data_IF_220538257542
#
_entry.id   IF_220538257542
#
_cell.length_a   1.000
_cell.length_b   1.000
_cell.length_c   1.000
_cell.angle_alpha   90.00
_cell.angle_beta   90.00
_cell.angle_gamma   90.00
#
_symmetry.space_group_name_H-M   'P 1'
#
loop_
_entity.id
_entity.type
_entity.pdbx_description
1 polymer ?
#
# COMPACT_ATOMS: atom_id res chain seq x y z
N UNK A 1 -23.69 0.57 57.87
CA UNK A 1 -25.38 0.87 57.02
C UNK A 1 -24.72 1.72 55.97
N UNK A 2 -24.21 1.49 54.69
CA UNK A 2 -24.63 1.67 53.33
C UNK A 2 -25.11 2.35 53.13
N UNK A 3 -24.70 3.00 52.03
CA UNK A 3 -24.13 2.49 50.66
C UNK A 3 -23.62 3.48 49.72
N UNK A 4 -22.42 3.95 48.88
CA UNK A 4 -22.01 4.41 48.11
C UNK A 4 -22.64 4.10 46.68
N UNK A 5 -23.62 4.87 45.81
CA UNK A 5 -23.83 4.67 44.76
C UNK A 5 -22.78 4.23 43.70
N UNK A 6 -22.19 3.30 43.02
CA UNK A 6 -20.97 3.79 42.14
C UNK A 6 -21.82 3.33 40.19
N UNK A 7 -20.47 4.22 39.63
CA UNK A 7 -20.70 3.86 38.43
C UNK A 7 -21.77 4.32 37.23
N UNK A 8 -21.67 5.26 36.44
CA UNK A 8 -22.02 5.47 35.03
C UNK A 8 -20.86 6.73 34.47
N UNK A 9 -19.30 7.33 35.17
CA UNK A 9 -18.83 7.65 34.58
C UNK A 9 -17.49 7.07 33.83
N UNK A 10 -17.66 6.25 34.28
CA UNK A 10 -16.04 5.00 33.58
C UNK A 10 -16.47 4.64 32.68
N UNK A 11 -17.74 4.38 32.49
CA UNK A 11 -18.16 3.96 30.76
C UNK A 11 -18.52 5.25 29.88
N UNK A 12 -18.62 5.96 30.44
CA UNK A 12 -18.55 7.25 29.14
C UNK A 12 -17.49 7.36 28.93
N UNK A 13 -16.44 7.61 29.74
CA UNK A 13 -14.87 7.61 29.59
C UNK A 13 -14.46 6.92 28.68
N UNK A 14 -14.28 5.74 28.30
CA UNK A 14 -14.16 4.34 27.87
C UNK A 14 -14.65 4.38 26.32
N UNK A 15 -16.22 4.66 26.43
CA UNK A 15 -16.83 5.28 24.80
C UNK A 15 -16.30 6.06 24.62
N UNK A 16 -15.93 7.46 24.80
CA UNK A 16 -15.03 7.98 23.84
C UNK A 16 -14.05 8.20 23.56
N UNK A 17 -13.15 7.48 24.37
CA UNK A 17 -11.83 6.93 23.61
C UNK A 17 -11.86 5.60 22.62
N UNK A 18 -12.64 5.10 22.49
CA UNK A 18 -13.30 4.43 21.43
C UNK A 18 -13.24 5.00 19.98
N UNK A 19 -13.86 6.12 20.36
CA UNK A 19 -14.66 6.77 18.70
C UNK A 19 -13.59 7.74 18.46
N UNK A 20 -12.27 7.83 18.95
CA UNK A 20 -11.44 8.86 18.43
C UNK A 20 -9.79 8.33 17.57
N UNK A 21 -10.23 6.68 17.07
CA UNK A 21 -9.25 5.98 16.06
C UNK A 21 -10.19 5.87 15.13
N UNK A 22 -10.50 7.36 13.94
CA UNK A 22 -10.60 7.00 12.73
C UNK A 22 -9.25 6.79 12.29
N UNK A 23 -8.65 5.36 12.07
CA UNK A 23 -7.63 5.02 11.47
C UNK A 23 -8.61 4.99 9.85
N UNK A 24 -8.21 6.32 9.09
CA UNK A 24 -8.46 6.07 7.78
C UNK A 24 -7.20 5.29 7.30
N UNK A 25 -7.36 3.72 7.62
CA UNK A 25 -7.42 2.57 6.43
C UNK A 25 -7.68 3.22 5.45
N UNK A 26 -6.73 3.60 4.17
CA UNK A 26 -7.08 4.06 2.71
C UNK A 26 -7.84 2.33 2.40
N UNK A 27 -9.40 2.97 2.41
CA UNK A 27 -9.75 1.53 1.93
C UNK A 27 -9.96 1.62 0.44
N UNK A 28 -10.13 0.47 0.24
CA UNK A 28 -10.02 -0.13 -1.04
C UNK A 28 -11.46 0.01 -1.55
N UNK A 29 -11.84 1.42 -2.90
CA UNK A 29 -13.12 1.50 -2.86
C UNK A 29 -13.20 0.32 -4.40
N UNK A 30 -13.99 -1.08 -4.09
CA UNK A 30 -13.99 -1.47 -5.09
C UNK A 30 -15.21 -1.26 -5.72
N UNK A 31 -15.24 -0.82 -7.28
CA UNK A 31 -16.48 -0.27 -7.88
C UNK A 31 -17.01 -0.95 -8.17
N UNK A 32 -18.32 -1.44 -7.57
CA UNK A 32 -19.15 -2.06 -8.35
C UNK A 32 -19.77 -3.79 -7.92
N UNK A 33 -20.84 -4.28 -7.48
CA UNK A 33 -20.97 -5.64 -8.12
C UNK A 33 -20.36 -6.34 -9.39
N UNK A 34 -19.77 -7.26 -9.19
CA UNK A 34 -19.56 -8.12 -10.18
C UNK A 34 -20.55 -8.87 -10.25
N UNK A 35 -21.15 -9.52 -11.06
CA UNK A 35 -22.37 -10.16 -11.22
C UNK A 35 -21.64 -11.63 -11.14
N UNK A 36 -21.86 -12.62 -10.01
CA UNK A 36 -21.46 -14.08 -10.09
C UNK A 36 -21.96 -14.45 -11.02
N UNK A 37 -21.02 -14.89 -12.08
CA UNK A 37 -20.81 -15.51 -13.30
C UNK A 37 -19.94 -16.96 -12.90
N UNK A 38 -20.49 -17.89 -12.48
CA UNK A 38 -19.99 -19.20 -12.28
C UNK A 38 -18.63 -19.35 -13.16
N UNK A 39 -17.53 -19.23 -12.96
CA UNK A 39 -16.26 -19.57 -13.67
C UNK A 39 -15.44 -20.97 -12.85
N UNK A 40 -16.26 -22.23 -13.10
CA UNK A 40 -15.18 -23.22 -13.34
C UNK A 40 -13.80 -23.13 -13.44
N UNK A 41 -12.93 -22.90 -13.11
CA UNK A 41 -11.65 -23.37 -13.12
C UNK A 41 -10.91 -22.34 -13.74
N UNK A 42 -9.80 -21.31 -12.51
CA UNK A 42 -8.80 -20.99 -12.83
C UNK A 42 -7.85 -21.25 -12.30
N UNK A 43 -6.41 -22.10 -12.11
CA UNK A 43 -5.32 -22.12 -11.27
C UNK A 43 -4.34 -21.27 -12.34
N UNK A 44 -4.02 -20.41 -11.66
CA UNK A 44 -2.87 -19.60 -12.03
C UNK A 44 -3.54 -18.33 -12.57
N UNK A 45 -3.39 -17.53 -11.40
CA UNK A 45 -4.01 -16.30 -11.46
C UNK A 45 -2.64 -15.03 -12.23
N UNK A 46 -2.44 -15.03 -13.68
CA UNK A 46 -1.72 -13.78 -13.82
C UNK A 46 -2.41 -12.97 -14.02
N UNK A 47 -1.81 -11.60 -13.14
CA UNK A 47 -2.21 -10.69 -12.63
C UNK A 47 -1.46 -9.47 -13.93
N UNK A 48 -2.33 -8.73 -14.50
CA UNK A 48 -1.45 -7.23 -15.72
C UNK A 48 -1.93 -6.28 -14.76
N UNK A 49 -0.45 -5.33 -14.24
CA UNK A 49 -0.86 -3.92 -13.60
C UNK A 49 -1.05 -3.03 -14.48
N UNK A 50 -1.77 -2.50 -14.98
CA UNK A 50 -1.65 -1.43 -15.66
C UNK A 50 -1.37 -0.13 -15.48
N UNK A 51 -0.67 0.84 -15.67
CA UNK A 51 -0.45 2.68 -15.42
C UNK A 51 -0.87 3.71 -16.11
N UNK A 52 -1.93 4.19 -15.57
CA UNK A 52 -2.95 5.56 -16.18
C UNK A 52 -2.23 6.95 -15.34
N UNK A 53 -1.04 7.47 -16.62
CA UNK A 53 -0.61 8.49 -16.23
C UNK A 53 -0.93 9.62 -16.18
N UNK A 54 -1.95 10.71 -15.77
CA UNK A 54 -2.52 11.45 -15.63
C UNK A 54 -2.23 12.70 -15.11
N UNK A 55 -1.27 13.74 -16.42
CA UNK A 55 -0.50 14.90 -15.93
C UNK A 55 0.84 14.79 -16.19
N UNK A 56 1.56 15.60 -15.65
CA UNK A 56 2.69 16.20 -16.10
C UNK A 56 4.08 15.36 -15.14
N UNK A 57 4.49 13.34 -16.03
CA UNK A 57 5.35 13.08 -15.25
C UNK A 57 6.79 13.19 -16.20
N UNK A 58 7.65 13.27 -15.11
CA UNK A 58 9.38 13.02 -15.58
C UNK A 58 9.43 11.51 -16.45
N UNK A 59 10.01 11.02 -17.38
CA UNK A 59 10.50 9.53 -17.53
C UNK A 59 11.36 9.57 -16.03
N UNK A 60 12.07 9.95 -15.34
CA UNK A 60 12.68 9.21 -14.56
C UNK A 60 11.63 8.92 -13.19
N UNK A 61 10.31 9.97 -12.93
CA UNK A 61 9.46 9.38 -12.22
C UNK A 61 8.72 8.21 -12.29
N UNK A 62 8.50 8.26 -13.79
CA UNK A 62 7.70 7.07 -14.18
C UNK A 62 8.60 5.68 -14.42
N UNK A 63 9.66 5.79 -14.38
CA UNK A 63 10.64 4.64 -14.31
C UNK A 63 10.92 4.06 -13.10
N UNK A 64 10.44 4.82 -11.59
CA UNK A 64 10.76 4.66 -10.66
C UNK A 64 9.69 3.52 -10.22
N UNK A 65 8.25 4.07 -10.80
CA UNK A 65 6.79 2.77 -10.44
C UNK A 65 7.42 1.34 -11.26
N UNK A 66 7.20 1.78 -12.70
CA UNK A 66 7.49 0.79 -13.50
C UNK A 66 8.54 0.08 -13.35
N UNK A 67 10.12 0.43 -12.43
CA UNK A 67 11.07 -0.52 -12.17
C UNK A 67 10.12 -1.54 -10.58
N UNK A 68 9.64 -0.36 -10.09
CA UNK A 68 9.06 -1.09 -8.91
C UNK A 68 8.23 -2.71 -9.03
N UNK A 69 7.55 -2.27 -10.25
CA UNK A 69 5.86 -3.31 -10.58
C UNK A 69 7.39 -4.57 -11.11
N UNK A 70 8.42 -4.63 -12.08
CA UNK A 70 8.95 -5.33 -12.69
C UNK A 70 9.90 -5.97 -11.88
N UNK A 71 9.92 -5.24 -10.40
CA UNK A 71 10.95 -5.88 -9.53
C UNK A 71 10.41 -7.05 -9.11
N UNK A 72 8.68 -6.70 -8.68
CA UNK A 72 7.90 -7.69 -7.90
C UNK A 72 8.04 -9.22 -8.81
N UNK A 73 8.00 -9.51 -10.09
CA UNK A 73 8.18 -10.55 -10.58
C UNK A 73 9.85 -10.73 -11.18
N UNK A 74 10.73 -9.90 -10.44
CA UNK A 74 12.15 -10.17 -10.67
C UNK A 74 12.58 -12.34 -10.33
N UNK A 75 12.82 -12.95 -11.23
CA UNK A 75 13.58 -14.16 -10.48
C UNK A 75 14.96 -14.05 -9.94
N UNK A 76 15.54 -12.50 -9.94
CA UNK A 76 17.34 -12.19 -9.62
C UNK A 76 17.01 -12.03 -8.22
N UNK A 77 17.49 -13.68 -7.74
CA UNK A 77 17.91 -13.20 -6.03
C UNK A 77 18.97 -12.93 -6.14
N UNK A 78 19.48 -12.05 -5.94
CA UNK A 78 20.56 -11.31 -5.19
C UNK A 78 20.79 -11.60 -3.54
N UNK A 79 21.74 -12.78 -3.02
CA UNK A 79 21.99 -12.79 -1.79
C UNK A 79 22.84 -11.85 -1.41
N UNK A 80 23.04 -11.83 0.02
CA UNK A 80 22.26 -11.54 0.64
C UNK A 80 21.49 -10.82 1.13
N UNK A 81 20.92 -9.97 0.33
CA UNK A 81 19.93 -8.80 1.04
C UNK A 81 18.19 -8.59 0.43
N UNK A 82 17.52 -8.06 1.40
CA UNK A 82 16.48 -7.94 1.05
C UNK A 82 15.47 -7.68 -0.02
N UNK A 83 14.84 -8.03 -1.26
CA UNK A 83 14.75 -7.76 -2.51
C UNK A 83 12.93 -7.59 -2.69
N UNK A 84 12.65 -6.71 -3.36
CA UNK A 84 11.15 -6.69 -3.66
C UNK A 84 10.75 -7.93 -4.22
N UNK A 85 11.19 -8.77 -4.73
CA UNK A 85 10.24 -9.84 -5.20
C UNK A 85 10.64 -10.89 -3.86
N UNK A 86 11.54 -10.71 -2.54
CA UNK A 86 11.23 -11.39 -2.01
C UNK A 86 9.92 -11.22 -1.18
N UNK A 87 9.62 -9.77 -0.75
CA UNK A 87 8.60 -9.43 -0.24
C UNK A 87 7.34 -10.12 -0.96
N UNK A 88 7.22 -9.85 -2.43
CA UNK A 88 6.12 -10.29 -2.70
C UNK A 88 5.86 -11.90 -2.58
N UNK A 89 6.94 -12.34 -2.67
CA UNK A 89 6.76 -13.88 -2.52
C UNK A 89 6.27 -14.43 -1.07
N UNK A 90 6.66 -13.53 -0.54
CA UNK A 90 6.07 -13.34 1.16
C UNK A 90 4.43 -13.67 1.15
N UNK A 91 4.03 -12.88 -0.16
CA UNK A 91 2.23 -13.17 -0.29
C UNK A 91 2.20 -15.09 -0.16
N UNK A 92 3.06 -15.30 -0.85
CA UNK A 92 2.62 -17.09 -1.07
C UNK A 92 1.53 -17.77 0.48
N UNK A 93 2.54 -17.25 1.54
CA UNK A 93 1.85 -17.62 2.57
C UNK A 93 0.55 -17.46 3.29
N UNK A 94 -0.10 -16.38 2.77
CA UNK A 94 -1.58 -16.02 2.51
C UNK A 94 -2.44 -16.71 1.86
N UNK A 95 -2.24 -17.68 0.72
CA UNK A 95 -2.75 -18.49 -0.52
C UNK A 95 -2.95 -19.82 0.37
N UNK A 96 -2.23 -20.25 1.16
CA UNK A 96 -2.48 -21.86 1.96
C UNK A 96 -3.66 -21.89 2.53
N UNK A 97 -4.03 -20.51 2.96
CA UNK A 97 -5.73 -20.44 3.96
C UNK A 97 -6.62 -20.45 2.75
N UNK A 98 -6.34 -20.41 1.57
CA UNK A 98 -7.18 -20.51 0.74
C UNK A 98 -7.45 -21.89 0.18
N UNK A 99 -7.92 -22.92 0.49
CA UNK A 99 -7.61 -24.48 -0.49
C UNK A 99 -7.12 -24.09 -1.80
N UNK A 100 -6.23 -23.45 -2.61
CA UNK A 100 -6.58 -23.39 -4.30
C UNK A 100 -4.54 -23.13 -3.82
N UNK A 101 -3.66 -24.18 -4.52
CA UNK A 101 -2.31 -23.63 -4.57
C UNK A 101 -2.07 -23.13 -6.16
N UNK A 102 -2.03 -21.57 -6.30
CA UNK A 102 -1.61 -21.25 -7.49
C UNK A 102 -0.49 -20.06 -7.02
N UNK A 103 0.84 -20.32 -7.96
CA UNK A 103 1.70 -19.03 -7.98
C UNK A 103 0.85 -17.98 -8.31
N UNK A 104 0.79 -16.83 -8.03
CA UNK A 104 0.59 -15.31 -8.45
C UNK A 104 1.58 -14.72 -9.28
N UNK A 105 1.31 -14.68 -10.41
CA UNK A 105 2.00 -13.75 -11.26
C UNK A 105 1.39 -12.64 -11.95
N UNK A 106 2.81 -12.17 -11.27
CA UNK A 106 2.38 -10.65 -11.51
C UNK A 106 3.33 -9.93 -12.22
N UNK A 107 2.96 -9.17 -13.43
CA UNK A 107 3.42 -8.57 -14.46
C UNK A 107 3.39 -7.24 -14.85
N UNK A 108 3.86 -6.23 -15.09
CA UNK A 108 4.01 -4.92 -15.63
C UNK A 108 2.84 -5.11 -16.97
N UNK A 109 1.75 -4.43 -16.38
CA UNK A 109 0.97 -4.27 -17.94
C UNK A 109 1.19 -2.97 -18.67
N UNK A 110 -0.10 -2.41 -20.16
CA UNK A 110 0.11 -1.14 -20.71
C UNK A 110 0.38 -0.13 -19.70
N UNK A 111 1.20 1.03 -19.99
CA UNK A 111 1.42 2.24 -19.80
C UNK A 111 0.37 3.05 -20.77
N UNK A 112 -0.45 4.00 -20.38
CA UNK A 112 -1.38 4.81 -20.67
C UNK A 112 -0.68 6.17 -20.23
N UNK A 113 -0.45 7.19 -21.32
CA UNK A 113 0.22 8.60 -20.95
C UNK A 113 -1.08 9.57 -20.86
N UNK A 114 -1.32 10.52 -20.49
CA UNK A 114 -2.16 11.58 -20.62
C UNK A 114 -2.03 13.06 -19.84
N UNK A 115 -1.12 12.97 -20.63
CA UNK A 115 -0.20 14.83 -20.46
C UNK A 115 -1.07 16.18 -20.80
N UNK A 116 -2.20 15.88 -21.69
CA UNK A 116 -3.29 17.15 -21.81
C UNK A 116 -4.14 17.68 -21.06
N UNK A 117 -4.55 17.02 -19.30
CA UNK A 117 -5.09 17.21 -18.64
C UNK A 117 -6.75 17.52 -18.97
N UNK A 118 -6.91 16.41 -20.22
CA UNK A 118 -8.63 16.45 -20.59
C UNK A 118 -9.98 16.58 -19.67
N UNK A 119 -9.58 16.05 -18.38
CA UNK A 119 -10.44 16.12 -17.12
C UNK A 119 -10.09 17.36 -16.54
N UNK A 120 -9.29 18.22 -16.48
CA UNK A 120 -9.16 19.61 -16.20
C UNK A 120 -7.86 18.74 -14.63
N UNK A 121 -7.39 19.31 -13.73
CA UNK A 121 -6.71 19.57 -12.66
C UNK A 121 -7.08 19.34 -11.19
N UNK A 122 -8.41 18.84 -11.10
CA UNK A 122 -9.01 18.57 -10.03
C UNK A 122 -10.16 17.16 -10.51
N UNK A 123 -9.92 15.95 -10.00
CA UNK A 123 -10.53 15.06 -10.20
C UNK A 123 -11.43 14.72 -9.08
N UNK A 124 -12.88 14.39 -9.96
CA UNK A 124 -13.39 13.47 -9.13
C UNK A 124 -13.58 11.99 -8.96
N UNK A 125 -14.21 11.38 -8.18
CA UNK A 125 -14.26 9.72 -8.36
C UNK A 125 -14.61 9.01 -9.79
N UNK A 126 -15.58 9.63 -9.84
CA UNK A 126 -16.05 9.34 -11.40
C UNK A 126 -14.92 9.45 -12.01
N UNK A 127 -14.39 10.54 -12.27
CA UNK A 127 -13.22 11.03 -13.30
C UNK A 127 -11.99 9.71 -13.04
N UNK A 128 -11.79 9.42 -12.08
CA UNK A 128 -11.02 8.14 -11.84
C UNK A 128 -11.18 7.01 -12.17
N UNK A 129 -12.89 6.41 -11.78
CA UNK A 129 -13.43 5.56 -12.37
C UNK A 129 -13.00 5.17 -14.15
N UNK A 130 -13.62 6.68 -14.54
CA UNK A 130 -13.22 7.01 -15.77
C UNK A 130 -11.86 6.92 -17.17
N UNK A 131 -10.89 6.84 -15.59
CA UNK A 131 -9.21 6.94 -16.13
C UNK A 131 -8.88 5.31 -16.02
N UNK A 132 -9.24 4.60 -14.96
CA UNK A 132 -9.19 3.51 -14.55
C UNK A 132 -9.61 2.66 -15.83
N UNK A 133 -10.73 2.80 -16.38
CA UNK A 133 -11.53 2.04 -17.08
C UNK A 133 -10.91 1.77 -18.48
N UNK A 134 -9.59 2.87 -19.09
CA UNK A 134 -9.05 3.09 -19.90
C UNK A 134 -7.88 2.03 -19.99
N UNK A 135 -7.72 1.61 -19.31
CA UNK A 135 -7.14 0.18 -19.12
C UNK A 135 -6.84 -1.13 -19.34
N UNK A 136 -6.42 -1.85 -19.68
CA UNK A 136 -6.82 -3.52 -20.41
C UNK A 136 -8.05 -3.91 -19.21
N UNK A 137 -8.66 -4.98 -19.70
CA UNK A 137 -10.00 -5.31 -19.04
C UNK A 137 -9.46 -6.90 -18.98
N UNK A 138 -8.57 -7.24 -19.05
CA UNK A 138 -8.76 -8.56 -19.33
C UNK A 138 -7.33 -9.52 -17.81
N UNK A 139 -7.96 -9.46 -16.63
CA UNK A 139 -7.13 -9.87 -15.47
C UNK A 139 -6.41 -8.36 -15.06
N UNK A 140 -7.60 -7.23 -15.07
CA UNK A 140 -6.56 -6.09 -14.92
C UNK A 140 -6.09 -6.01 -13.30
N UNK A 141 -5.29 -5.16 -13.23
CA UNK A 141 -5.40 -3.94 -11.75
C UNK A 141 -5.02 -2.57 -12.52
N UNK A 142 -5.80 -2.10 -12.91
CA UNK A 142 -5.73 -0.76 -13.33
C UNK A 142 -5.57 0.57 -11.99
N UNK A 143 -4.24 1.00 -12.22
CA UNK A 143 -3.76 2.01 -11.19
C UNK A 143 -3.90 3.21 -11.97
N UNK A 144 -4.95 4.81 -11.93
CA UNK A 144 -4.77 5.93 -11.90
C UNK A 144 -3.56 6.41 -11.24
N UNK A 145 -2.49 7.24 -11.53
CA UNK A 145 -1.14 7.65 -10.63
C UNK A 145 -1.07 9.52 -11.56
N UNK A 146 -1.54 10.00 -10.46
CA UNK A 146 -1.72 11.64 -10.70
C UNK A 146 -0.63 12.57 -10.16
N UNK A 147 0.07 13.43 -11.31
CA UNK A 147 0.89 14.25 -11.06
C UNK A 147 0.86 15.42 -9.73
N UNK A 148 2.03 15.89 -9.28
CA UNK A 148 1.66 16.89 -8.50
C UNK A 148 0.82 17.97 -8.36
N UNK A 149 1.00 18.61 -9.71
CA UNK A 149 0.15 19.30 -10.22
C UNK A 149 -1.72 19.45 -10.36
N UNK A 150 -2.10 17.89 -10.07
CA UNK A 150 -3.50 17.35 -10.37
C UNK A 150 -4.00 16.88 -8.85
N UNK A 151 -4.96 17.76 -8.11
CA UNK A 151 -5.46 17.85 -7.14
C UNK A 151 -6.36 16.03 -6.97
N UNK A 152 -6.81 14.95 -6.18
CA UNK A 152 -7.79 14.41 -5.85
C UNK A 152 -8.25 14.20 -4.76
N UNK A 153 -8.02 14.91 -3.82
CA UNK A 153 -8.49 15.54 -2.67
C UNK A 153 -7.50 16.51 -2.16
N UNK A 154 -7.33 16.61 -0.48
CA UNK A 154 -6.96 17.73 0.40
C UNK A 154 -6.35 16.39 1.28
N UNK A 155 -4.79 16.73 1.48
CA UNK A 155 -4.23 15.53 2.05
C UNK A 155 -3.85 16.05 3.59
N UNK A 156 -3.92 17.62 3.59
CA UNK A 156 -3.70 18.15 5.18
C UNK A 156 -5.27 17.78 5.67
N UNK A 157 -6.24 17.59 5.30
CA UNK A 157 -7.90 17.50 5.81
C UNK A 157 -7.94 16.11 5.47
N UNK A 158 -7.47 15.36 4.65
CA UNK A 158 -7.92 13.76 4.91
C UNK A 158 -6.67 13.03 5.75
N UNK A 159 -5.21 13.38 5.32
CA UNK A 159 -4.55 12.44 6.31
C UNK A 159 -3.30 13.61 7.09
N UNK A 160 -3.76 14.33 7.78
CA UNK A 160 -2.81 15.37 8.49
C UNK A 160 -1.43 14.42 8.36
N UNK A 161 -0.29 15.00 8.22
CA UNK A 161 0.82 14.30 8.48
C UNK A 161 1.15 12.42 8.37
N UNK A 162 0.18 12.16 7.44
CA UNK A 162 0.05 10.86 7.38
C UNK A 162 0.28 10.20 6.22
N UNK A 163 -0.03 10.74 5.10
CA UNK A 163 -0.02 9.94 3.84
C UNK A 163 1.55 10.29 2.87
N UNK A 164 2.35 10.78 3.65
CA UNK A 164 3.53 11.08 3.34
C UNK A 164 4.94 10.62 4.73
N UNK A 165 4.09 9.83 5.44
CA UNK A 165 5.01 9.04 6.33
C UNK A 165 5.52 8.20 5.54
N UNK A 166 6.65 7.65 6.04
CA UNK A 166 8.19 8.32 7.00
C UNK A 166 8.80 9.14 6.17
N UNK A 167 8.21 9.84 5.40
CA UNK A 167 9.17 10.90 4.47
C UNK A 167 8.68 12.20 4.55
N UNK A 168 7.49 12.21 5.41
CA UNK A 168 7.30 13.63 5.92
C UNK A 168 6.75 13.82 7.30
N UNK A 169 7.09 15.26 8.56
CA UNK A 169 6.81 14.89 9.71
C UNK A 169 5.85 14.93 10.31
N UNK A 170 5.38 14.25 11.05
CA UNK A 170 4.17 14.20 11.49
C UNK A 170 3.86 15.32 12.31
N UNK A 171 2.95 15.62 12.47
CA UNK A 171 2.48 16.77 13.48
C UNK A 171 2.14 16.57 14.81
N UNK A 172 1.55 15.33 15.19
CA UNK A 172 1.44 14.45 16.53
C UNK A 172 1.91 13.47 17.28
N UNK A 173 3.14 13.06 16.82
CA UNK A 173 4.51 12.38 17.19
C UNK A 173 5.34 12.39 17.46
N UNK A 174 6.05 11.83 18.29
CA UNK A 174 7.30 11.78 18.19
C UNK A 174 8.39 12.21 17.28
N UNK A 175 9.18 13.48 17.42
CA UNK A 175 9.82 14.10 16.37
C UNK A 175 11.34 13.54 15.86
N UNK A 176 10.92 12.04 15.93
CA UNK A 176 12.50 11.82 14.40
C UNK A 176 12.20 12.53 13.38
N UNK A 177 13.40 12.56 12.68
CA UNK A 177 13.21 13.05 11.22
C UNK A 177 12.64 12.16 10.50
N UNK A 178 12.18 13.27 9.48
CA UNK A 178 11.62 11.98 8.25
C UNK A 178 12.64 11.64 7.19
N UNK A 179 12.51 10.33 7.02
CA UNK A 179 13.35 9.77 6.57
C UNK A 179 13.62 10.56 4.54
N UNK A 180 14.99 10.19 4.58
CA UNK A 180 15.74 10.62 3.00
C UNK A 180 14.92 9.67 1.59
N UNK A 181 14.51 10.12 0.92
CA UNK A 181 13.55 8.76 -0.15
C UNK A 181 14.70 8.54 -1.00
N UNK A 182 14.90 7.14 -1.23
CA UNK A 182 15.64 6.22 -1.87
C UNK A 182 15.81 6.47 -3.07
N UNK A 183 15.00 6.95 -3.52
CA UNK A 183 15.10 7.52 -5.18
C UNK A 183 14.80 8.92 -5.79
N UNK A 184 15.07 9.72 -4.40
CA UNK A 184 14.83 11.36 -4.27
C UNK A 184 13.67 11.80 -4.97
N UNK A 185 12.47 11.25 -4.84
CA UNK A 185 11.51 11.78 -4.89
C UNK A 185 10.49 11.10 -3.93
N UNK A 186 10.29 12.20 -2.83
CA UNK A 186 9.46 11.75 -1.55
C UNK A 186 7.93 11.72 -2.38
N UNK A 187 7.80 12.02 -3.18
CA UNK A 187 5.97 11.62 -3.69
C UNK A 187 5.50 10.34 -4.42
N UNK A 188 7.00 10.22 -5.37
CA UNK A 188 7.08 9.26 -6.15
C UNK A 188 7.39 7.72 -4.82
N UNK A 189 7.62 8.05 -3.51
CA UNK A 189 7.93 6.71 -2.76
C UNK A 189 6.76 6.85 -2.52
N UNK A 190 6.05 7.57 -1.15
CA UNK A 190 4.39 7.75 -1.29
C UNK A 190 4.14 6.76 -2.04
N UNK A 191 3.93 6.97 -3.51
CA UNK A 191 2.78 6.41 -4.45
C UNK A 191 3.90 4.68 -4.38
N UNK A 192 5.03 4.27 -4.50
CA UNK A 192 5.36 3.08 -4.33
C UNK A 192 4.29 2.18 -3.32
N UNK A 193 5.21 2.84 -1.64
CA UNK A 193 4.44 2.50 -0.67
C UNK A 193 3.49 2.04 -0.99
N UNK A 194 2.06 2.76 -0.99
CA UNK A 194 0.49 2.66 -0.96
C UNK A 194 0.11 1.40 -2.30
N UNK A 195 1.07 1.88 -3.62
CA UNK A 195 1.13 0.57 -4.52
C UNK A 195 1.23 -0.48 -3.99
N UNK A 196 2.33 -0.90 -3.36
CA UNK A 196 2.81 -2.08 -2.52
C UNK A 196 1.88 -2.63 -1.83
N UNK A 197 1.06 -1.33 -0.83
CA UNK A 197 0.21 -1.72 0.34
C UNK A 197 -0.91 -2.41 -0.49
N UNK A 198 -1.41 -1.70 -1.34
CA UNK A 198 -2.68 -2.04 -2.30
C UNK A 198 -2.43 -3.11 -3.13
N UNK A 199 -1.50 -3.94 -3.78
CA UNK A 199 -1.23 -4.67 -4.51
C UNK A 199 -0.74 -6.25 -3.27
N UNK A 200 -0.30 -5.72 -2.28
CA UNK A 200 -0.61 -6.91 -0.96
C UNK A 200 -2.09 -7.10 -0.48
N UNK A 201 -2.88 -5.87 -0.83
CA UNK A 201 -4.44 -6.27 -0.16
C UNK A 201 -4.99 -7.26 -1.04
N UNK A 202 -4.87 -6.50 -2.72
CA UNK A 202 -5.86 -7.03 -3.45
C UNK A 202 -5.55 -8.88 -4.03
N UNK A 203 -4.43 -9.16 -3.68
CA UNK A 203 -3.38 -10.77 -4.40
C UNK A 203 -3.63 -11.36 -2.78
N UNK A 204 -3.63 -10.78 -1.47
CA UNK A 204 -4.33 -11.61 -0.05
C UNK A 204 -5.68 -11.46 0.50
N UNK A 205 -6.41 -11.06 -0.60
CA UNK A 205 -8.04 -10.57 -0.33
C UNK A 205 -8.65 -10.46 -1.72
N UNK A 206 -8.45 -11.13 -2.76
CA UNK A 206 -8.82 -11.00 -4.44
C UNK A 206 -10.37 -10.60 -4.02
N UNK A 207 -10.85 -12.01 -3.61
CA UNK A 207 -12.01 -12.01 -3.65
C UNK A 207 -13.17 -11.82 -2.52
N UNK A 208 -12.55 -10.90 -1.61
CA UNK A 208 -13.33 -10.42 -0.57
C UNK A 208 -13.01 -11.65 0.83
N UNK A 209 -12.77 -13.00 0.61
CA UNK A 209 -12.78 -14.47 1.38
C UNK A 209 -11.31 -14.31 1.80
N UNK A 210 -10.19 -13.86 1.09
CA UNK A 210 -8.87 -13.86 2.14
C UNK A 210 -8.62 -13.32 3.31
N UNK A 211 -7.36 -12.52 3.38
CA UNK A 211 -7.03 -12.28 4.75
C UNK A 211 -7.32 -10.96 4.97
N UNK A 212 -7.66 -10.84 5.93
CA UNK A 212 -8.47 -9.64 6.68
C UNK A 212 -8.42 -9.32 8.03
N UNK A 213 -8.23 -8.21 8.97
CA UNK A 213 -8.58 -8.03 10.68
C UNK A 213 -9.88 -6.84 10.36
N UNK A 214 -10.86 -7.19 11.28
CA UNK A 214 -11.24 -5.62 11.65
C UNK A 214 -13.04 -5.84 11.12
N UNK A 215 -13.59 -4.75 10.86
CA UNK A 215 -15.54 -5.37 10.30
C UNK A 215 -14.66 -5.34 8.83
N UNK A 216 -15.56 -6.20 8.22
CA UNK A 216 -15.80 -6.26 6.30
C UNK A 216 -16.07 -4.91 5.79
N UNK A 217 -16.37 -3.91 6.26
CA UNK A 217 -17.19 -2.55 5.74
C UNK A 217 -15.37 -1.82 5.84
N UNK A 218 -14.46 -2.02 6.55
CA UNK A 218 -13.10 -1.26 6.50
C UNK A 218 -12.15 -2.87 6.91
N UNK A 219 -11.61 -4.13 6.09
CA UNK A 219 -11.28 -4.62 5.89
C UNK A 219 -9.05 -4.20 6.42
N UNK A 220 -8.96 -4.37 7.28
CA UNK A 220 -7.06 -4.49 7.31
C UNK A 220 -6.68 -5.59 6.81
N UNK A 221 -5.99 -5.63 5.52
CA UNK A 221 -5.62 -6.23 4.90
C UNK A 221 -3.94 -7.00 4.95
N UNK A 222 -3.12 -7.52 4.45
CA UNK A 222 -2.01 -8.33 4.77
C UNK A 222 -0.90 -6.67 5.20
N UNK A 223 -1.19 -6.12 4.41
CA UNK A 223 0.08 -4.88 4.99
C UNK A 223 -0.87 -3.69 5.66
N UNK A 224 -1.84 -3.53 5.37
CA UNK A 224 -2.63 -2.33 6.56
C UNK A 224 -2.87 -2.62 7.73
N UNK A 225 -2.22 -3.90 7.93
CA UNK A 225 -2.78 -4.46 9.04
C UNK A 225 -1.16 -3.88 9.82
N UNK A 226 -0.29 -3.02 9.31
CA UNK A 226 1.17 -3.69 9.45
C UNK A 226 1.35 -1.54 9.11
N UNK A 227 0.42 -0.87 10.15
CA UNK A 227 0.45 0.67 9.08
C UNK A 227 2.00 1.09 9.92
N UNK A 228 2.38 1.77 8.99
CA UNK A 228 3.83 2.34 9.80
C UNK A 228 5.01 1.83 9.76
N UNK A 229 5.12 -0.03 9.88
CA UNK A 229 6.07 -0.48 10.03
C UNK A 229 6.68 -1.32 9.05
N UNK A 230 7.86 -0.50 8.80
CA UNK A 230 8.62 -0.50 7.84
C UNK A 230 10.39 -1.81 8.15
N UNK A 231 10.80 -1.60 9.43
CA UNK A 231 11.63 -2.44 10.02
C UNK A 231 11.84 -2.57 11.61
N UNK A 232 12.87 -3.70 11.49
CA UNK A 232 12.26 -4.00 13.27
C UNK A 232 12.30 -3.22 14.64
N UNK A 233 11.15 -2.95 15.52
CA UNK A 233 11.28 -2.17 16.42
C UNK A 233 10.57 -0.81 16.16
N UNK A 234 10.23 -0.71 14.95
CA UNK A 234 8.97 0.23 14.73
C UNK A 234 7.93 0.63 16.06
N UNK A 235 7.92 1.74 15.79
CA UNK A 235 7.08 1.97 17.15
C UNK A 235 6.02 3.71 16.48
N UNK A 236 4.83 3.98 17.11
CA UNK A 236 4.70 5.14 16.89
C UNK A 236 5.45 7.04 16.30
N UNK A 237 6.08 7.23 15.27
CA UNK A 237 7.14 7.96 15.11
C UNK A 237 8.14 7.53 14.69
N UNK A 238 8.40 6.42 14.27
CA UNK A 238 9.54 6.03 14.13
C UNK A 238 9.41 4.26 13.34
N UNK A 239 10.10 4.40 12.30
CA UNK A 239 9.79 3.48 10.90
C UNK A 239 10.29 2.47 11.35
N UNK A 240 11.12 1.95 12.33
CA UNK A 240 12.16 1.13 12.40
C UNK A 240 13.68 0.65 12.18
N UNK A 241 14.46 0.22 12.54
CA UNK A 241 15.69 0.30 12.44
C UNK A 241 15.84 -0.29 10.59
N UNK A 242 16.18 0.91 9.85
CA UNK A 242 16.65 0.44 8.54
C UNK A 242 17.59 1.10 8.10
N UNK A 243 18.51 0.24 7.16
CA UNK A 243 19.39 0.48 6.31
C UNK A 243 19.72 1.79 5.46
N UNK A 244 20.71 2.56 5.93
CA UNK A 244 20.31 4.07 5.33
C UNK A 244 21.78 4.01 4.41
N UNK A 245 21.57 4.25 3.12
CA UNK A 245 22.43 4.37 2.06
C UNK A 245 23.61 6.04 2.52
N UNK A 246 24.84 4.96 2.69
CA UNK A 246 25.95 6.16 3.05
C UNK A 246 26.50 7.41 2.21
N UNK A 247 25.93 7.26 0.60
CA UNK A 247 25.91 8.04 -0.57
C UNK A 247 24.87 9.17 -0.32
N UNK A 248 23.47 8.62 -0.26
CA UNK A 248 22.51 9.67 -0.10
C UNK A 248 22.02 9.78 0.94
N UNK A 249 22.39 9.47 2.13
CA UNK A 249 21.56 9.07 3.63
C UNK A 249 20.13 8.92 3.40
N UNK A 250 19.70 8.13 2.40
CA UNK A 250 17.88 7.45 2.16
C UNK A 250 18.40 5.58 2.71
N UNK A 251 16.19 6.31 3.32
CA UNK A 251 16.20 4.93 4.24
C UNK A 251 15.61 3.73 3.42
N UNK A 252 15.95 2.70 3.45
CA UNK A 252 15.66 1.91 2.90
C UNK A 252 15.76 0.35 3.32
N UNK A 253 14.38 -0.81 3.03
CA UNK A 253 14.15 -2.24 3.31
C UNK A 253 14.64 -3.18 2.48
N UNK A 254 14.06 -2.51 0.85
CA UNK A 254 14.73 -3.59 -0.49
C UNK A 254 15.32 -3.07 -1.82
N UNK A 255 15.31 -4.09 -2.22
CA UNK A 255 16.03 -3.72 -3.40
C UNK A 255 15.36 -4.23 -4.84
N UNK A 256 15.21 -3.45 -5.56
CA UNK A 256 14.66 -3.24 -6.36
C UNK A 256 15.23 -3.83 -8.14
N UNK A 257 14.53 -3.59 -9.20
CA UNK A 257 15.46 -3.82 -10.39
C UNK A 257 16.12 -2.38 -10.93
N UNK A 258 17.28 -2.35 -11.99
CA UNK A 258 18.02 -1.13 -12.00
C UNK A 258 18.58 -0.35 -10.64
N UNK A 259 19.14 -1.05 -10.09
CA UNK A 259 19.92 -0.78 -8.93
C UNK A 259 19.11 0.26 -8.02
N UNK A 260 17.33 0.20 -7.88
CA UNK A 260 16.68 0.97 -7.67
C UNK A 260 16.28 0.43 -5.98
N UNK A 261 16.32 1.12 -4.88
CA UNK A 261 16.20 0.47 -3.32
C UNK A 261 15.21 1.65 -3.20
N UNK A 262 13.96 0.65 -2.42
CA UNK A 262 12.46 0.82 -2.13
C UNK A 262 12.08 0.52 -0.31
N UNK A 263 11.56 1.15 0.43
CA UNK A 263 11.13 1.33 1.56
C UNK A 263 9.65 0.49 0.97
N UNK A 264 8.73 -0.84 1.77
CA UNK A 264 8.10 -1.48 1.86
C UNK A 264 7.34 -1.66 2.74
N UNK A 265 6.11 -1.40 3.19
CA UNK A 265 5.77 -1.97 4.72
C UNK A 265 5.54 -3.54 4.68
N UNK A 266 6.04 -3.75 6.32
CA UNK A 266 5.64 -4.75 6.72
C UNK A 266 4.73 -6.07 6.62
N UNK A 267 4.47 -7.15 6.48
CA UNK A 267 3.31 -8.11 6.53
C UNK A 267 2.96 -8.74 7.49
N UNK A 268 1.23 -8.53 7.90
CA UNK A 268 0.74 -9.26 9.08
C UNK A 268 1.26 -10.94 9.22
N UNK A 269 2.00 -11.83 9.40
CA UNK A 269 2.06 -12.84 9.77
C UNK A 269 1.41 -13.74 10.89
N UNK A 270 0.32 -14.11 10.27
CA UNK A 270 -1.16 -14.98 11.02
C UNK A 270 -0.12 -15.87 11.79
N UNK A 271 0.76 -16.76 11.65
CA UNK A 271 1.45 -17.52 12.55
C UNK A 271 1.69 -17.03 13.67
N UNK A 272 2.27 -15.68 13.84
CA UNK A 272 3.04 -15.18 14.81
C UNK A 272 2.03 -13.84 15.51
N UNK A 273 1.16 -13.52 14.89
CA UNK A 273 0.23 -12.53 15.36
C UNK A 273 1.17 -11.41 15.31
N UNK A 274 2.14 -11.11 14.19
CA UNK A 274 3.23 -10.17 14.28
C UNK A 274 3.39 -9.43 12.77
N UNK A 275 3.97 -8.29 12.44
CA UNK A 275 4.28 -8.23 11.96
C UNK A 275 5.34 -8.31 11.33
N UNK A 276 6.08 -8.61 10.29
CA UNK A 276 7.23 -9.14 9.80
C UNK A 276 7.87 -7.90 9.04
N UNK A 277 8.91 -7.53 9.24
CA UNK A 277 9.75 -7.05 8.40
C UNK A 277 10.49 -7.85 7.50
N UNK A 278 11.23 -7.14 6.68
CA UNK A 278 11.96 -7.53 5.62
C UNK A 278 13.68 -7.82 6.12
N UNK A 279 13.89 -6.51 7.43
CA UNK A 279 15.07 -6.27 7.68
C UNK A 279 14.96 -6.67 9.48
#
# INVERSE_FOLDING_TARGET
>A
MASFATSNIVVLCFVVLVSWIHFNAEARRLGGSVPESDQTQQPLLNISVNLIWYGNFKPSQRAIVSDFINSLASSKLVSPQPSVAIWWKAMDKYYHLTNKSSSLVISLGSQILNESYFLGKSLTNEQILQLASKGSQRNPINVVLTSVDVAVGNSETQCPGRCVWPFHQPIYRPQNPSLVAPNNDVGLEGMVINLATLLAGTVTNLFGNGYYQGPKEAPLEAASACPGIYGKGAYPGYAGDLPVDVTTGASYNTHGVNGRKYLLPALFDSSTSTCATLA
#
